data_IF_141892303995
#
_entry.id   IF_141892303995
#
_cell.length_a   1.000
_cell.length_b   1.000
_cell.length_c   1.000
_cell.angle_alpha   90.00
_cell.angle_beta   90.00
_cell.angle_gamma   90.00
#
_symmetry.space_group_name_H-M   'P 1'
#
loop_
_entity.id
_entity.type
_entity.pdbx_description
1 polymer ?
#
# COMPACT_ATOMS: atom_id res chain seq x y z
N UNK A 1 -16.17 -4.34 -16.85
CA UNK A 1 -15.65 -4.11 -15.79
C UNK A 1 -14.21 -4.88 -15.40
N UNK A 2 -13.55 -4.09 -15.25
CA UNK A 2 -11.81 -5.00 -14.95
C UNK A 2 -11.85 -5.63 -13.55
N UNK A 3 -11.59 -7.35 -13.46
CA UNK A 3 -11.31 -7.83 -12.42
C UNK A 3 -10.20 -8.72 -12.67
N UNK A 4 -9.60 -8.48 -11.32
CA UNK A 4 -8.52 -8.83 -10.80
C UNK A 4 -8.14 -9.93 -9.84
N UNK A 5 -7.30 -10.76 -9.85
CA UNK A 5 -7.23 -11.88 -8.64
C UNK A 5 -5.74 -11.42 -8.23
N UNK A 6 -6.16 -10.85 -6.46
CA UNK A 6 -4.93 -11.28 -6.14
C UNK A 6 -3.67 -11.97 -5.89
N UNK A 7 -3.81 -13.12 -6.51
CA UNK A 7 -3.04 -14.19 -6.37
C UNK A 7 -1.94 -14.18 -7.83
N UNK A 8 -2.35 -13.26 -8.16
CA UNK A 8 -1.71 -12.79 -9.75
C UNK A 8 -1.05 -11.32 -9.74
N UNK A 9 -1.48 -10.72 -8.75
CA UNK A 9 -0.55 -9.42 -8.48
C UNK A 9 0.48 -9.48 -7.91
N UNK A 10 1.84 -9.16 -8.44
CA UNK A 10 3.35 -9.00 -7.96
C UNK A 10 3.40 -8.63 -6.87
N UNK A 11 4.08 -9.39 -5.95
CA UNK A 11 4.14 -8.80 -4.70
C UNK A 11 5.63 -7.95 -4.51
N UNK A 12 5.83 -6.99 -3.78
CA UNK A 12 6.64 -5.90 -3.83
C UNK A 12 7.45 -5.65 -2.17
N UNK A 13 8.59 -6.39 -1.80
CA UNK A 13 8.79 -6.20 -0.57
C UNK A 13 9.77 -4.84 -0.57
N UNK A 14 9.40 -4.15 0.62
CA UNK A 14 10.47 -2.65 0.81
C UNK A 14 10.54 -2.84 2.04
N UNK A 15 12.28 -3.08 2.29
CA UNK A 15 12.14 -2.48 3.35
C UNK A 15 13.24 -1.41 3.90
N UNK A 16 12.98 -0.75 5.21
CA UNK A 16 13.97 0.92 4.89
C UNK A 16 15.71 0.17 5.48
N UNK A 17 16.64 1.01 5.36
CA UNK A 17 18.41 0.50 5.27
C UNK A 17 18.22 -0.01 6.97
N UNK A 18 18.25 0.66 8.00
CA UNK A 18 18.02 0.07 9.23
C UNK A 18 17.15 -1.17 9.75
N UNK A 19 16.25 -1.66 8.69
CA UNK A 19 15.12 -2.82 8.60
C UNK A 19 14.15 -2.36 10.07
N UNK A 20 13.85 -1.24 10.30
CA UNK A 20 13.03 -1.07 11.20
C UNK A 20 11.44 -0.92 10.69
N UNK A 21 11.41 -0.52 9.73
CA UNK A 21 10.32 -0.55 8.61
C UNK A 21 10.46 -1.25 7.72
N UNK A 22 9.38 -1.85 7.24
CA UNK A 22 9.36 -3.09 6.00
C UNK A 22 8.01 -3.53 5.92
N UNK A 23 6.97 -3.73 4.69
CA UNK A 23 6.40 -3.96 4.28
C UNK A 23 6.35 -5.36 2.71
N UNK A 24 5.27 -5.77 2.93
CA UNK A 24 5.42 -6.57 1.45
C UNK A 24 3.80 -6.02 0.64
N UNK A 25 3.91 -5.59 -0.14
CA UNK A 25 2.45 -5.04 -0.77
C UNK A 25 2.02 -5.58 -2.66
N UNK A 26 1.01 -5.55 -2.47
CA UNK A 26 0.10 -6.11 -3.47
C UNK A 26 -0.49 -4.56 -4.25
N UNK A 27 0.06 -3.91 -5.50
CA UNK A 27 -0.26 -2.86 -5.86
C UNK A 27 -2.06 -2.92 -6.39
N UNK A 28 -2.56 -3.15 -5.95
CA UNK A 28 -4.13 -3.04 -6.55
C UNK A 28 -4.08 -2.07 -7.81
N UNK A 29 -4.39 -0.82 -7.46
CA UNK A 29 -4.49 0.22 -8.62
C UNK A 29 -3.59 0.40 -9.85
N UNK A 30 -2.38 -0.62 -9.85
CA UNK A 30 -1.52 -0.39 -10.57
C UNK A 30 -2.30 -1.76 -11.51
N UNK A 31 -2.69 -3.00 -10.82
CA UNK A 31 -3.10 -4.22 -11.26
C UNK A 31 -4.25 -3.82 -12.34
N UNK A 32 -5.30 -2.92 -11.61
CA UNK A 32 -6.60 -2.56 -12.62
C UNK A 32 -5.91 -1.10 -13.59
N UNK A 33 -4.86 -1.01 -13.73
CA UNK A 33 -4.77 -0.79 -15.13
C UNK A 33 -4.07 1.19 -14.47
N UNK A 34 -4.39 1.74 -13.54
CA UNK A 34 -3.64 3.13 -13.19
C UNK A 34 -2.13 2.75 -13.44
N UNK A 35 -1.49 4.19 -14.19
CA UNK A 35 -0.13 3.98 -14.26
C UNK A 35 0.37 4.89 -13.46
N UNK A 36 1.43 4.55 -12.98
CA UNK A 36 2.16 4.93 -11.84
C UNK A 36 2.81 5.90 -12.10
N UNK A 37 3.59 5.80 -13.25
CA UNK A 37 4.10 7.12 -13.50
C UNK A 37 3.63 8.09 -14.21
N UNK A 38 2.35 8.50 -14.29
CA UNK A 38 1.90 9.58 -15.27
C UNK A 38 1.05 10.54 -14.19
N UNK A 39 1.43 11.64 -14.50
CA UNK A 39 1.07 12.76 -13.90
C UNK A 39 -0.32 13.14 -14.06
N UNK A 40 -0.87 12.42 -15.56
CA UNK A 40 -2.08 12.68 -16.16
C UNK A 40 -3.31 13.07 -14.73
N UNK A 41 -3.93 13.64 -14.58
CA UNK A 41 -5.06 13.58 -13.81
C UNK A 41 -6.29 12.66 -14.28
N UNK A 42 -6.19 12.60 -15.83
CA UNK A 42 -7.30 11.99 -16.54
C UNK A 42 -7.02 10.35 -16.80
N UNK A 43 -5.74 9.99 -16.35
CA UNK A 43 -5.07 8.47 -15.94
C UNK A 43 -5.08 8.20 -14.64
N UNK A 44 -5.66 8.77 -13.85
CA UNK A 44 -5.31 8.76 -12.34
C UNK A 44 -6.59 8.02 -12.03
N UNK A 45 -6.49 7.20 -10.67
CA UNK A 45 -7.39 6.12 -10.02
C UNK A 45 -8.01 7.60 -8.82
N UNK A 46 -9.14 7.88 -8.65
CA UNK A 46 -9.34 8.68 -7.47
C UNK A 46 -8.57 8.21 -6.06
N UNK A 47 -8.03 7.52 -6.13
CA UNK A 47 -7.37 6.64 -4.83
C UNK A 47 -6.17 5.93 -5.40
N UNK A 48 -5.27 5.55 -4.44
CA UNK A 48 -4.33 4.36 -4.36
C UNK A 48 -4.89 2.95 -3.46
N UNK A 49 -4.94 1.81 -3.65
CA UNK A 49 -4.95 0.71 -3.31
C UNK A 49 -4.26 -0.35 -3.32
N UNK A 50 -4.12 -0.46 -2.38
CA UNK A 50 -2.87 -2.02 -2.37
C UNK A 50 -3.23 -2.87 -0.89
N UNK A 51 -3.04 -3.91 -0.97
CA UNK A 51 -2.93 -4.80 -0.20
C UNK A 51 -1.70 -4.78 0.74
N UNK A 52 -1.64 -4.83 1.93
CA UNK A 52 0.23 -4.43 2.45
C UNK A 52 -0.02 -5.58 3.31
N UNK A 53 1.15 -6.37 3.78
CA UNK A 53 1.61 -7.75 5.09
C UNK A 53 2.49 -6.83 5.40
N UNK A 54 2.65 -6.48 6.94
CA UNK A 54 3.80 -5.85 7.69
C UNK A 54 4.22 -7.22 8.35
N UNK A 55 5.63 -7.75 8.24
CA UNK A 55 6.52 -8.66 8.91
C UNK A 55 6.16 -9.13 10.75
N UNK A 56 6.17 -9.57 11.53
CA UNK A 56 6.39 -9.25 12.42
C UNK A 56 7.38 -9.12 13.21
N UNK A 57 7.42 -7.97 14.07
CA UNK A 57 8.46 -7.00 14.67
C UNK A 57 8.92 -5.98 13.31
N UNK A 58 7.69 -5.81 12.13
CA UNK A 58 8.39 -4.19 11.57
C UNK A 58 7.26 -3.59 11.73
N UNK A 59 7.37 -2.18 11.43
CA UNK A 59 6.47 -1.08 11.55
C UNK A 59 6.06 -1.14 9.90
N UNK A 60 5.03 -0.47 9.25
CA UNK A 60 5.04 0.30 8.14
C UNK A 60 6.01 1.50 7.78
N UNK A 61 5.45 2.31 8.93
CA UNK A 61 5.97 3.41 8.19
C UNK A 61 6.78 4.66 9.51
N UNK A 62 7.56 5.06 9.44
CA UNK A 62 7.87 6.13 10.35
C UNK A 62 6.52 7.17 11.29
N UNK A 63 6.73 7.69 12.34
CA UNK A 63 5.29 8.33 12.82
C UNK A 63 5.37 9.50 11.76
N UNK A 64 4.06 10.09 11.59
CA UNK A 64 3.51 11.11 10.50
C UNK A 64 2.11 11.51 10.34
N UNK A 65 1.75 12.14 9.81
CA UNK A 65 0.60 13.15 9.19
C UNK A 65 0.78 13.48 8.06
N UNK A 66 -0.30 13.51 7.37
CA UNK A 66 -0.61 14.35 5.73
C UNK A 66 -1.35 15.65 5.99
N UNK A 67 -0.68 16.51 5.15
CA UNK A 67 -1.86 17.65 5.18
C UNK A 67 -3.11 17.83 3.88
N UNK A 68 -2.43 16.82 2.96
CA UNK A 68 -3.39 17.15 1.95
C UNK A 68 -4.42 15.82 1.51
N UNK A 69 -3.82 14.70 2.16
CA UNK A 69 -4.11 13.27 1.23
C UNK A 69 -4.44 12.56 2.74
N UNK A 70 -5.66 11.45 2.82
CA UNK A 70 -6.30 10.94 3.69
C UNK A 70 -5.94 9.05 3.38
N UNK A 71 -5.29 8.81 4.18
CA UNK A 71 -5.04 7.27 4.43
C UNK A 71 -6.27 6.37 4.70
N UNK A 72 -6.64 5.45 4.63
CA UNK A 72 -8.13 4.33 5.10
C UNK A 72 -7.39 3.15 5.33
N UNK A 73 -7.31 2.53 6.39
CA UNK A 73 -6.94 0.86 6.57
C UNK A 73 -7.93 0.16 7.16
N UNK A 74 -8.36 -0.99 6.05
CA UNK A 74 -8.47 -1.70 6.65
C UNK A 74 -7.90 -3.25 6.73
N UNK A 75 -7.68 -3.64 8.39
CA UNK A 75 -7.31 -4.61 8.74
C UNK A 75 -8.04 -6.18 7.80
N UNK A 76 -7.91 -7.09 7.17
CA UNK A 76 -8.39 -7.90 6.53
C UNK A 76 -8.10 -9.14 7.17
N UNK A 77 -6.90 -9.31 7.46
CA UNK A 77 -5.99 -10.26 8.60
C UNK A 77 -5.72 -9.65 9.49
N UNK A 78 -4.90 -10.80 10.87
CA UNK A 78 -3.96 -10.56 11.85
C UNK A 78 -3.97 -9.45 12.97
N UNK A 79 -3.22 -9.09 13.54
CA UNK A 79 -3.11 -8.20 14.50
C UNK A 79 -1.80 -6.93 14.75
N UNK A 80 -2.30 -5.83 14.83
CA UNK A 80 -1.30 -4.98 15.06
C UNK A 80 -1.66 -3.65 16.54
N UNK A 81 -0.76 -3.22 16.24
CA UNK A 81 -1.02 -1.93 17.21
C UNK A 81 -0.62 -0.67 16.25
N UNK A 82 -1.51 0.34 16.46
CA UNK A 82 -1.53 1.93 16.44
C UNK A 82 -0.89 2.95 17.16
N UNK A 83 0.26 3.54 16.83
CA UNK A 83 0.57 4.45 17.68
C UNK A 83 -0.29 5.93 17.52
N UNK A 84 -0.62 6.22 19.11
CA UNK A 84 -0.85 7.86 19.17
C UNK A 84 -0.11 8.66 19.53
#
# INVERSE_FOLDING_TARGET
MRKVNLKDVEEQERQSPKGKFGRRSKNISVALGRDPDSLDLMKRHPFDLALVSIPKGKSLCPYHSHSAESELYLVVSGRGSIRD
#
